data_IF_380834992880
#
_entry.id   IF_380834992880
#
_cell.length_a   1.000
_cell.length_b   1.000
_cell.length_c   1.000
_cell.angle_alpha   90.00
_cell.angle_beta   90.00
_cell.angle_gamma   90.00
#
_symmetry.space_group_name_H-M   'P 1'
#
loop_
_entity.id
_entity.type
_entity.pdbx_description
1 polymer ?
#
# COMPACT_ATOMS: atom_id res chain seq x y z
N UNK A 1 -0.20 17.74 30.42
CA UNK A 1 0.10 16.88 29.28
C UNK A 1 -1.21 17.06 28.23
N UNK A 2 -0.93 17.27 26.89
CA UNK A 2 -1.87 17.38 25.53
C UNK A 2 -2.60 16.01 26.04
N UNK A 3 -3.61 16.45 25.24
CA UNK A 3 -4.62 14.97 24.79
C UNK A 3 -3.91 14.44 23.25
N UNK A 4 -3.19 13.04 23.46
CA UNK A 4 -2.67 12.58 22.46
C UNK A 4 -3.87 12.28 21.26
N UNK A 5 -3.04 13.15 19.79
CA UNK A 5 -4.15 12.34 18.44
C UNK A 5 -4.23 10.56 18.11
N UNK A 6 -5.31 10.43 18.16
CA UNK A 6 -5.94 9.00 18.03
C UNK A 6 -6.12 8.66 16.89
N UNK A 7 -5.34 7.59 16.75
CA UNK A 7 -5.46 6.95 14.69
C UNK A 7 -5.55 5.47 15.15
N UNK A 8 -6.39 5.44 13.91
CA UNK A 8 -6.61 4.42 13.62
C UNK A 8 -5.80 3.56 12.11
N UNK A 9 -5.43 2.66 12.27
CA UNK A 9 -4.49 2.01 10.74
C UNK A 9 -5.52 0.82 10.79
N UNK A 10 -6.06 0.41 9.87
CA UNK A 10 -6.70 -0.52 9.32
C UNK A 10 -5.64 -1.23 8.23
N UNK A 11 -5.80 -2.95 8.39
CA UNK A 11 -4.60 -3.64 7.46
C UNK A 11 -2.94 -3.32 8.31
N UNK A 12 -3.01 -3.20 9.59
CA UNK A 12 -1.85 -2.43 9.92
C UNK A 12 -1.09 -3.63 10.41
N UNK A 13 -1.21 -5.12 10.40
CA UNK A 13 -0.16 -5.93 10.28
C UNK A 13 0.31 -6.71 8.73
N UNK A 14 -0.15 -5.69 8.11
CA UNK A 14 0.24 -5.97 6.68
C UNK A 14 1.54 -4.53 6.55
N UNK A 15 2.14 -4.86 4.82
CA UNK A 15 3.66 -4.38 4.86
C UNK A 15 3.36 -2.96 5.07
N UNK A 16 2.82 -2.02 4.10
CA UNK A 16 2.47 -0.41 4.35
C UNK A 16 2.28 -0.26 5.63
N UNK A 17 0.53 -1.19 5.85
CA UNK A 17 0.57 0.00 7.22
C UNK A 17 1.47 -0.68 9.05
N UNK A 18 2.02 -1.80 8.66
CA UNK A 18 3.12 -1.61 9.90
C UNK A 18 3.99 -0.76 9.86
N UNK A 19 4.41 -0.14 8.86
CA UNK A 19 5.70 0.96 8.10
C UNK A 19 5.29 2.01 8.67
N UNK A 20 4.30 1.97 8.56
CA UNK A 20 3.02 3.51 8.45
C UNK A 20 3.11 3.64 10.10
N UNK A 21 2.74 2.67 10.75
CA UNK A 21 2.15 2.07 12.54
C UNK A 21 3.62 2.87 12.88
N UNK A 22 4.32 2.27 13.18
CA UNK A 22 5.92 2.51 13.34
C UNK A 22 6.26 3.95 13.09
N UNK A 23 6.65 4.35 11.68
CA UNK A 23 6.60 5.47 11.49
C UNK A 23 5.43 6.21 12.37
N UNK A 24 4.24 6.68 12.50
CA UNK A 24 3.98 7.08 13.89
C UNK A 24 3.93 7.12 15.02
N UNK A 25 4.25 6.24 15.44
CA UNK A 25 4.68 6.24 16.95
C UNK A 25 5.89 6.84 17.52
N UNK A 26 6.89 7.20 16.20
CA UNK A 26 8.02 8.00 16.40
C UNK A 26 7.30 9.04 17.30
N UNK A 27 6.16 9.76 17.13
CA UNK A 27 5.77 10.73 17.62
C UNK A 27 4.91 10.76 18.99
N UNK A 28 5.27 10.90 19.98
CA UNK A 28 4.53 10.39 21.14
C UNK A 28 3.36 11.39 21.50
N UNK A 29 2.83 11.97 20.73
CA UNK A 29 1.46 12.96 20.57
C UNK A 29 0.70 11.93 20.47
N UNK A 30 1.23 10.83 19.80
CA UNK A 30 0.39 9.75 18.71
C UNK A 30 0.03 8.51 19.23
N UNK A 31 -1.34 8.13 19.77
CA UNK A 31 -1.38 6.88 19.81
C UNK A 31 -2.70 6.37 18.85
N UNK A 32 -1.74 4.75 18.23
CA UNK A 32 -2.12 4.46 17.48
C UNK A 32 -3.02 3.46 17.61
N UNK A 33 -4.18 3.23 16.89
CA UNK A 33 -4.64 1.48 17.19
C UNK A 33 -5.04 1.10 15.96
N UNK A 34 -3.86 -0.49 15.92
CA UNK A 34 -3.32 -1.10 14.80
C UNK A 34 -4.33 -2.11 15.07
N UNK A 35 -5.39 -1.90 13.67
CA UNK A 35 -6.53 -3.22 13.16
C UNK A 35 -6.30 -4.15 12.17
N UNK A 36 -6.37 -5.17 12.33
CA UNK A 36 -6.37 -6.28 11.23
C UNK A 36 -6.88 -7.93 11.68
N UNK A 37 -7.10 -8.40 10.83
CA UNK A 37 -7.81 -9.51 11.06
C UNK A 37 -7.17 -10.71 10.51
N UNK A 38 -5.64 -10.89 10.51
CA UNK A 38 -4.39 -11.09 9.54
C UNK A 38 -4.63 -12.58 8.89
N UNK A 39 -5.98 -12.14 7.76
CA UNK A 39 -6.27 -13.38 6.74
C UNK A 39 -4.48 -13.23 5.82
N UNK A 40 -4.20 -12.02 5.65
CA UNK A 40 -2.53 -12.02 5.06
C UNK A 40 -1.38 -11.32 5.61
N UNK A 41 -2.13 -10.16 6.80
CA UNK A 41 -1.06 -10.02 8.26
C UNK A 41 -0.53 -10.54 9.08
N UNK A 42 0.37 -10.23 9.34
CA UNK A 42 1.32 -11.43 10.37
C UNK A 42 2.01 -10.43 11.90
N UNK A 43 1.46 -10.69 12.80
CA UNK A 43 2.13 -9.68 13.94
C UNK A 43 3.53 -9.71 14.13
N UNK A 44 4.44 -10.04 13.23
CA UNK A 44 5.79 -9.98 13.73
C UNK A 44 6.09 -8.56 12.87
N UNK A 45 5.42 -8.62 12.09
CA UNK A 45 5.32 -6.85 11.00
C UNK A 45 5.12 -5.62 12.23
N UNK A 46 4.27 -6.29 13.29
CA UNK A 46 3.68 -5.25 13.98
C UNK A 46 4.92 -4.07 15.15
N UNK A 47 5.19 -3.09 15.49
CA UNK A 47 5.99 -2.14 16.44
C UNK A 47 6.04 -2.48 17.45
N UNK A 48 7.00 -2.03 17.68
CA UNK A 48 8.16 -2.98 19.49
C UNK A 48 7.05 -2.29 20.51
N UNK A 49 6.75 -3.82 20.93
CA UNK A 49 6.08 -4.03 22.20
C UNK A 49 6.56 -3.07 23.35
N UNK A 50 7.64 -2.36 23.67
CA UNK A 50 8.16 -1.67 24.64
C UNK A 50 7.87 -0.13 24.67
N UNK A 51 7.38 0.12 23.26
CA UNK A 51 6.35 1.65 23.39
C UNK A 51 4.71 1.46 23.68
N UNK A 52 4.46 2.71 24.19
CA UNK A 52 3.37 2.84 25.03
C UNK A 52 2.25 3.26 24.45
N UNK A 53 2.50 3.97 23.24
CA UNK A 53 1.81 5.16 22.17
C UNK A 53 1.06 4.02 21.20
N UNK A 54 1.11 2.66 21.66
CA UNK A 54 0.13 1.64 20.24
C UNK A 54 -0.32 0.55 20.79
N UNK A 55 -1.46 0.17 20.03
CA UNK A 55 -2.00 -1.56 20.57
C UNK A 55 -2.70 -2.05 19.55
N UNK A 56 -2.58 -3.12 19.59
CA UNK A 56 -2.85 -4.31 18.73
C UNK A 56 -4.50 -4.70 19.03
N UNK A 57 -5.50 -4.60 18.34
CA UNK A 57 -6.88 -5.54 18.21
C UNK A 57 -7.04 -5.90 17.00
N UNK A 58 -6.79 -7.49 17.07
CA UNK A 58 -7.65 -8.50 15.84
C UNK A 58 -8.90 -8.39 15.69
N UNK A 59 -9.44 -7.27 14.17
CA UNK A 59 -10.72 -6.91 13.83
C UNK A 59 -10.67 -7.60 12.62
N UNK A 60 -11.96 -7.54 11.87
CA UNK A 60 -12.14 -7.86 10.93
C UNK A 60 -13.16 -6.64 10.11
N UNK A 61 -12.42 -5.29 9.31
CA UNK A 61 -13.26 -4.21 9.44
C UNK A 61 -14.22 -4.49 8.66
N UNK A 62 -14.72 -5.86 7.48
CA UNK A 62 -16.03 -6.16 7.06
C UNK A 62 -17.10 -6.72 8.02
N UNK A 63 -16.73 -6.68 8.77
CA UNK A 63 -17.70 -7.30 10.33
C UNK A 63 -18.28 -5.80 10.68
N UNK A 64 -19.30 -5.08 10.75
CA UNK A 64 -19.26 -4.09 11.43
C UNK A 64 -19.63 -4.20 13.05
N UNK A 65 -19.46 -5.06 13.22
CA UNK A 65 -20.03 -5.17 15.16
C UNK A 65 -18.48 -4.95 15.70
N UNK A 66 -17.29 -5.76 14.85
CA UNK A 66 -16.17 -5.74 15.37
C UNK A 66 -15.35 -4.41 15.13
N UNK A 67 -15.62 -3.84 14.43
CA UNK A 67 -14.95 -2.47 13.49
C UNK A 67 -15.65 -1.42 14.35
N UNK A 68 -16.99 -1.31 14.80
CA UNK A 68 -18.13 -0.43 15.50
C UNK A 68 -17.44 -0.77 17.05
N UNK A 69 -17.37 -1.47 17.44
CA UNK A 69 -16.31 -1.99 18.84
C UNK A 69 -15.76 -0.63 19.41
N UNK A 70 -14.55 -1.28 18.20
CA UNK A 70 -12.98 -0.50 18.51
C UNK A 70 -13.27 1.07 18.07
N UNK A 71 -14.23 1.48 17.22
CA UNK A 71 -14.47 3.13 16.92
C UNK A 71 -14.85 3.77 17.76
N UNK A 72 -16.11 3.05 18.62
CA UNK A 72 -16.94 3.37 19.90
C UNK A 72 -16.09 3.81 20.92
N UNK A 73 -15.31 2.58 21.17
CA UNK A 73 -14.27 3.01 22.52
C UNK A 73 -13.22 4.05 22.58
N UNK A 74 -12.75 4.42 21.28
CA UNK A 74 -11.46 4.81 21.36
C UNK A 74 -11.72 6.29 20.82
N UNK A 75 -12.32 6.65 20.08
CA UNK A 75 -12.92 7.99 19.51
C UNK A 75 -12.00 8.74 18.85
N UNK A 76 -11.50 7.70 17.82
CA UNK A 76 -9.91 8.56 16.91
C UNK A 76 -10.49 9.29 16.35
N UNK A 77 -9.42 10.73 16.01
CA UNK A 77 -9.04 11.94 15.33
C UNK A 77 -8.59 11.44 14.30
N UNK A 78 -8.20 10.60 13.59
CA UNK A 78 -7.45 10.11 11.62
C UNK A 78 -7.89 8.30 11.92
N UNK A 79 -8.52 8.33 10.75
CA UNK A 79 -8.47 6.65 10.14
C UNK A 79 -7.12 7.17 9.21
N UNK A 80 -6.54 5.92 9.13
CA UNK A 80 -5.56 5.34 7.94
C UNK A 80 -6.42 3.99 7.53
N UNK A 81 -7.58 4.16 6.07
CA UNK A 81 -8.17 2.65 6.05
C UNK A 81 -7.42 2.33 4.64
N UNK A 82 -5.97 1.30 5.16
CA UNK A 82 -5.27 0.32 4.48
C UNK A 82 -5.46 -1.04 4.63
N UNK A 83 -6.61 -1.58 5.18
CA UNK A 83 -7.12 -2.83 5.15
C UNK A 83 -7.90 -3.22 3.80
N UNK A 84 -7.34 -4.51 3.16
CA UNK A 84 -8.05 -4.67 1.68
C UNK A 84 -7.45 -5.89 1.21
N UNK A 85 -8.09 -7.41 0.92
CA UNK A 85 -7.80 -8.27 0.04
C UNK A 85 -6.67 -7.69 -1.14
N UNK A 86 -6.20 -8.04 -1.15
CA UNK A 86 -4.50 -7.86 -2.10
C UNK A 86 -3.58 -8.98 -2.55
N UNK A 87 -2.94 -8.70 -3.52
CA UNK A 87 -1.93 -10.28 -3.79
C UNK A 87 -2.55 -10.11 -5.60
N UNK A 88 -2.05 -10.40 -6.58
CA UNK A 88 -2.58 -10.48 -7.60
C UNK A 88 -3.02 -11.94 -7.71
N UNK A 89 -2.27 -12.19 -7.64
CA UNK A 89 -2.86 -14.46 -7.93
C UNK A 89 -3.83 -14.50 -6.48
N UNK A 90 -3.70 -13.76 -5.62
CA UNK A 90 -5.00 -14.07 -4.75
C UNK A 90 -6.16 -13.55 -5.08
N UNK A 91 -6.13 -11.92 -5.34
CA UNK A 91 -7.22 -11.25 -5.91
C UNK A 91 -7.80 -11.94 -7.73
N UNK A 92 -7.14 -12.45 -8.18
CA UNK A 92 -7.62 -13.04 -9.79
C UNK A 92 -8.25 -14.23 -8.84
N UNK A 93 -7.80 -14.76 -8.10
CA UNK A 93 -8.30 -16.36 -7.81
C UNK A 93 -9.45 -15.73 -6.96
N UNK A 94 -10.14 -14.96 -6.08
CA UNK A 94 -11.06 -15.03 -5.25
C UNK A 94 -11.65 -13.70 -5.18
N UNK A 95 -12.12 -13.34 -6.76
CA UNK A 95 -12.81 -11.70 -7.02
C UNK A 95 -14.03 -11.67 -6.02
N UNK A 96 -14.73 -12.74 -5.26
CA UNK A 96 -16.13 -12.48 -4.84
C UNK A 96 -15.31 -11.88 -3.14
N UNK A 97 -14.32 -12.60 -2.73
CA UNK A 97 -13.53 -11.98 -1.39
C UNK A 97 -12.99 -10.61 -1.71
N UNK A 98 -12.61 -10.29 -2.84
CA UNK A 98 -12.41 -8.76 -3.25
C UNK A 98 -13.69 -7.80 -2.78
N UNK A 99 -14.60 -8.42 -3.53
CA UNK A 99 -15.67 -7.15 -3.27
C UNK A 99 -16.26 -7.35 -2.11
N UNK A 100 -15.64 -8.49 -1.46
CA UNK A 100 -16.26 -8.12 0.08
C UNK A 100 -15.80 -6.78 1.08
N UNK A 101 -14.83 -6.51 0.42
CA UNK A 101 -13.96 -5.48 0.82
C UNK A 101 -14.87 -3.80 0.65
N UNK A 102 -15.61 -3.75 -0.25
CA UNK A 102 -16.79 -2.93 0.17
C UNK A 102 -17.88 -2.17 1.26
N UNK A 103 -17.47 -3.42 2.18
CA UNK A 103 -18.43 -3.69 3.62
C UNK A 103 -17.53 -3.00 4.31
N UNK A 104 -16.30 -3.32 4.46
CA UNK A 104 -15.21 -2.66 5.06
C UNK A 104 -15.02 -0.84 4.72
N UNK A 105 -15.03 -1.02 3.49
CA UNK A 105 -15.23 1.09 3.30
C UNK A 105 -16.36 1.58 3.64
N UNK A 106 -17.62 0.77 3.62
CA UNK A 106 -18.66 1.54 4.14
C UNK A 106 -19.03 1.52 5.41
N UNK A 107 -18.22 0.72 6.30
CA UNK A 107 -18.62 0.59 7.61
C UNK A 107 -17.49 1.44 8.35
N UNK A 108 -16.06 2.10 7.72
CA UNK A 108 -15.24 2.78 8.13
C UNK A 108 -15.58 4.14 8.04
N UNK A 109 -16.08 4.54 6.60
CA UNK A 109 -16.75 5.57 6.55
C UNK A 109 -18.11 6.28 7.12
N UNK A 110 -18.85 5.51 6.88
CA UNK A 110 -20.16 5.57 7.94
C UNK A 110 -19.91 6.05 9.58
N UNK A 111 -18.51 4.98 10.17
CA UNK A 111 -18.34 5.18 11.92
C UNK A 111 -17.35 6.36 12.04
N UNK A 112 -16.56 6.83 10.85
CA UNK A 112 -15.72 8.22 10.92
C UNK A 112 -16.48 9.15 10.75
N UNK A 113 -17.60 9.22 9.91
CA UNK A 113 -18.84 10.56 9.74
C UNK A 113 -19.24 10.49 11.17
N UNK A 114 -19.78 9.18 11.65
CA UNK A 114 -20.82 9.42 13.17
C UNK A 114 -19.80 10.04 14.11
N UNK A 115 -18.77 9.43 14.52
CA UNK A 115 -17.97 9.74 15.04
C UNK A 115 -16.83 11.29 14.97
N UNK A 116 -17.06 11.68 13.91
CA UNK A 116 -16.74 13.06 13.88
C UNK A 116 -15.26 12.90 13.46
N UNK A 117 -14.80 11.71 12.95
CA UNK A 117 -13.40 11.81 12.61
C UNK A 117 -13.30 12.87 11.56
N UNK A 118 -11.82 13.55 11.97
CA UNK A 118 -11.34 14.67 11.54
C UNK A 118 -11.30 14.42 9.71
N UNK A 119 -10.14 13.52 9.90
CA UNK A 119 -9.79 12.95 8.41
C UNK A 119 -9.68 11.51 8.14
N UNK A 120 -9.95 11.21 6.94
CA UNK A 120 -9.79 9.55 6.50
C UNK A 120 -8.96 9.45 5.28
N UNK A 121 -7.50 9.00 5.53
CA UNK A 121 -6.24 8.33 4.84
C UNK A 121 -6.98 7.21 4.22
N UNK A 122 -6.74 7.10 2.53
CA UNK A 122 -7.26 5.85 2.26
C UNK A 122 -6.58 5.33 1.34
N UNK A 123 -6.08 4.31 1.03
CA UNK A 123 -5.39 3.28 0.59
C UNK A 123 -5.61 2.87 -0.81
N UNK A 124 -6.08 3.84 -1.87
CA UNK A 124 -6.59 3.36 -3.00
C UNK A 124 -4.98 2.96 -4.06
N UNK A 125 -5.39 2.63 -5.05
CA UNK A 125 -4.26 1.97 -5.75
C UNK A 125 -4.19 2.21 -7.38
N UNK A 126 -2.85 1.94 -7.99
CA UNK A 126 -2.93 2.60 -9.47
C UNK A 126 -3.67 1.64 -10.41
N UNK A 127 -4.13 0.95 -9.78
CA UNK A 127 -4.74 0.06 -10.81
C UNK A 127 -6.12 0.34 -11.24
N UNK A 128 -6.60 1.60 -10.33
CA UNK A 128 -7.78 2.12 -11.00
C UNK A 128 -8.04 2.42 -12.00
N UNK A 129 -7.03 3.51 -12.25
CA UNK A 129 -6.13 4.02 -14.13
C UNK A 129 -7.01 2.98 -15.03
N UNK A 130 -6.95 1.89 -14.85
CA UNK A 130 -6.86 0.35 -15.68
C UNK A 130 -5.77 0.96 -17.21
N UNK A 131 -5.54 0.04 -18.28
CA UNK A 131 -4.73 0.21 -19.33
C UNK A 131 -4.35 1.93 -19.47
N UNK A 132 -4.08 2.60 -19.44
CA UNK A 132 -3.22 3.96 -19.56
C UNK A 132 -3.32 4.57 -21.27
N UNK A 133 -4.53 5.85 -20.85
CA UNK A 133 -4.89 6.44 -22.47
C UNK A 133 -3.86 7.43 -22.46
N UNK A 134 -3.67 8.25 -21.52
CA UNK A 134 -2.19 9.02 -21.39
C UNK A 134 -1.07 8.88 -19.96
N UNK A 135 -0.12 9.14 -20.48
CA UNK A 135 1.39 9.47 -19.29
C UNK A 135 2.13 10.43 -19.58
N UNK A 136 2.38 11.02 -18.29
CA UNK A 136 2.16 9.81 -16.94
C UNK A 136 0.62 9.93 -16.51
N UNK A 137 0.31 8.95 -15.45
CA UNK A 137 -1.00 8.82 -15.02
C UNK A 137 -1.33 10.11 -13.95
N UNK A 138 -2.05 10.70 -14.32
CA UNK A 138 -2.42 12.11 -13.60
C UNK A 138 -3.12 12.00 -12.81
N UNK A 139 -3.49 12.24 -11.48
CA UNK A 139 -4.38 12.33 -10.56
C UNK A 139 -5.68 12.98 -10.77
N UNK A 140 -5.72 14.01 -11.91
CA UNK A 140 -7.04 14.50 -12.21
C UNK A 140 -7.53 14.64 -13.53
N UNK A 141 -6.51 14.45 -14.63
CA UNK A 141 -6.69 14.24 -15.92
C UNK A 141 -7.08 13.03 -16.06
N UNK A 142 -6.24 11.66 -15.64
CA UNK A 142 -6.26 10.49 -16.69
C UNK A 142 -7.41 9.86 -16.06
N UNK A 143 -8.09 9.42 -17.05
CA UNK A 143 -9.78 8.63 -16.89
C UNK A 143 -9.51 7.25 -15.67
N UNK A 144 -10.67 7.14 -14.97
CA UNK A 144 -10.42 5.97 -14.17
C UNK A 144 -11.01 4.67 -15.00
N UNK A 145 -10.45 3.68 -15.67
CA UNK A 145 -10.82 3.19 -16.74
C UNK A 145 -10.94 1.31 -16.25
N UNK A 146 -10.25 0.76 -14.94
CA UNK A 146 -10.38 -0.44 -14.85
C UNK A 146 -11.65 -1.30 -14.37
N UNK A 147 -11.91 -2.09 -15.22
CA UNK A 147 -12.81 -3.33 -14.24
C UNK A 147 -12.51 -4.34 -13.84
N UNK A 148 -11.38 -4.73 -13.18
CA UNK A 148 -10.67 -5.60 -12.65
C UNK A 148 -11.55 -5.04 -11.09
N UNK A 149 -11.88 -6.21 -10.21
CA UNK A 149 -13.12 -6.33 -9.27
C UNK A 149 -11.76 -5.57 -8.24
N UNK A 150 -10.59 -5.41 -7.73
CA UNK A 150 -9.66 -4.59 -6.92
C UNK A 150 -10.03 -3.46 -7.12
N UNK A 151 -9.74 -2.83 -9.17
CA UNK A 151 -9.36 -1.52 -8.68
C UNK A 151 -10.69 -0.73 -8.57
N UNK A 152 -11.93 -1.52 -8.86
CA UNK A 152 -13.35 -1.17 -8.99
C UNK A 152 -13.72 -1.04 -7.35
N UNK A 153 -13.23 -1.93 -6.13
CA UNK A 153 -13.46 -1.91 -5.07
C UNK A 153 -12.68 -0.56 -4.48
N UNK A 154 -11.66 -0.32 -5.08
CA UNK A 154 -10.70 1.01 -4.88
C UNK A 154 -11.30 2.48 -5.50
N UNK A 155 -12.11 2.25 -6.68
CA UNK A 155 -12.90 3.34 -7.64
C UNK A 155 -13.87 3.43 -6.55
N UNK A 156 -14.97 2.31 -6.12
CA UNK A 156 -15.58 3.21 -4.91
C UNK A 156 -15.47 3.73 -3.53
N UNK A 157 -14.20 2.85 -3.32
CA UNK A 157 -14.13 3.95 -1.78
C UNK A 157 -13.52 5.11 -2.11
N UNK A 158 -13.05 5.85 -3.34
CA UNK A 158 -12.71 7.27 -3.75
C UNK A 158 -14.09 7.62 -4.13
N UNK A 159 -15.50 7.05 -4.49
CA UNK A 159 -16.48 7.58 -4.76
C UNK A 159 -17.40 7.82 -3.59
N UNK A 160 -17.12 7.06 -2.24
CA UNK A 160 -17.70 7.47 -1.45
C UNK A 160 -17.00 8.51 -0.60
N UNK A 161 -15.92 8.44 -0.56
CA UNK A 161 -14.80 9.66 0.04
C UNK A 161 -15.35 11.03 -0.06
N UNK A 162 -15.26 10.75 -1.86
CA UNK A 162 -15.71 12.27 -2.31
C UNK A 162 -17.50 12.39 -2.20
N UNK A 163 -18.20 11.81 -2.09
CA UNK A 163 -19.50 12.00 -1.82
C UNK A 163 -19.53 12.41 -0.06
N UNK A 164 -18.91 11.70 0.64
CA UNK A 164 -18.95 12.16 2.55
C UNK A 164 -18.61 13.16 2.66
N UNK A 165 -17.42 13.86 2.18
CA UNK A 165 -17.26 15.49 1.63
C UNK A 165 -18.27 16.62 1.69
N UNK A 166 -18.50 15.90 0.20
CA UNK A 166 -19.85 16.91 -0.30
C UNK A 166 -20.90 16.99 0.39
N UNK A 167 -21.43 15.55 1.14
CA UNK A 167 -22.50 15.70 1.67
C UNK A 167 -22.71 16.34 3.60
N UNK A 168 -21.11 15.32 3.89
CA UNK A 168 -21.28 15.45 5.72
C UNK A 168 -19.85 16.70 6.15
N UNK A 169 -19.34 16.87 4.78
CA UNK A 169 -18.18 17.56 4.95
C UNK A 169 -16.83 16.60 5.75
N UNK A 170 -16.92 15.76 5.64
CA UNK A 170 -15.87 14.57 6.13
C UNK A 170 -14.55 14.67 5.25
N UNK A 171 -14.18 15.42 5.92
CA UNK A 171 -12.15 15.80 5.47
C UNK A 171 -11.42 14.10 5.00
N UNK A 172 -10.45 13.90 4.02
CA UNK A 172 -10.07 12.75 3.53
C UNK A 172 -8.53 13.10 2.65
N UNK A 173 -7.88 12.23 2.38
CA UNK A 173 -6.92 11.93 1.17
C UNK A 173 -6.96 11.09 0.58
N UNK A 174 -6.92 10.66 -0.26
CA UNK A 174 -6.74 9.18 -1.17
C UNK A 174 -5.59 9.13 -1.73
N UNK A 175 -4.84 8.44 -1.46
CA UNK A 175 -3.16 7.59 -1.86
C UNK A 175 -3.07 6.75 -3.10
N UNK A 176 -2.85 6.85 -4.03
CA UNK A 176 -3.04 6.04 -5.28
C UNK A 176 -1.89 5.21 -5.18
N UNK A 177 -1.71 4.51 -4.54
CA UNK A 177 0.38 3.22 -4.52
C UNK A 177 -0.12 2.57 -5.96
N UNK A 178 1.64 3.06 -6.47
CA UNK A 178 2.16 2.16 -7.18
C UNK A 178 3.07 1.11 -6.35
N UNK A 179 3.62 0.11 -7.29
CA UNK A 179 4.19 -0.54 -6.83
C UNK A 179 5.52 -0.24 -5.52
N UNK A 180 4.86 -0.49 -4.43
CA UNK A 180 5.43 -0.05 -3.43
C UNK A 180 6.54 -1.87 -3.00
N UNK A 181 7.62 -1.48 -2.94
CA UNK A 181 8.75 -2.18 -2.43
C UNK A 181 9.24 -2.22 -0.91
N UNK A 182 9.92 -3.70 -0.35
CA UNK A 182 10.37 -2.66 0.74
C UNK A 182 10.58 -4.11 2.05
N UNK A 183 11.56 -4.33 2.81
CA UNK A 183 10.79 -5.20 4.19
C UNK A 183 9.71 -5.27 4.19
N UNK A 184 9.25 -6.21 4.66
CA UNK A 184 7.42 -7.35 5.17
C UNK A 184 6.81 -7.10 4.41
N UNK A 185 7.21 -6.88 2.42
CA UNK A 185 6.53 -7.37 1.61
C UNK A 185 6.24 -8.77 1.29
N UNK A 186 4.94 -9.37 1.10
CA UNK A 186 4.68 -10.70 1.15
C UNK A 186 5.32 -11.10 -0.57
N UNK A 187 5.92 -12.56 -0.29
CA UNK A 187 6.46 -12.85 -2.02
C UNK A 187 5.84 -13.01 -3.12
N UNK A 188 4.36 -12.77 -2.63
CA UNK A 188 3.26 -12.89 -4.12
C UNK A 188 3.52 -11.58 -5.02
N UNK A 189 4.61 -10.55 -4.36
CA UNK A 189 4.42 -9.15 -5.47
C UNK A 189 6.11 -9.59 -5.92
N UNK A 190 6.17 -8.96 -7.20
CA UNK A 190 7.21 -9.01 -7.78
C UNK A 190 8.65 -9.58 -8.09
N UNK A 191 8.87 -8.08 -7.18
CA UNK A 191 10.08 -7.43 -6.10
C UNK A 191 10.69 -8.77 -5.14
N UNK A 192 9.67 -8.95 -4.61
CA UNK A 192 10.14 -10.08 -3.26
C UNK A 192 10.24 -11.06 -3.98
N UNK A 193 9.35 -11.52 -4.63
CA UNK A 193 9.90 -12.90 -5.59
C UNK A 193 10.91 -13.40 -6.03
N UNK A 194 11.50 -11.85 -7.11
CA UNK A 194 12.45 -12.25 -7.75
C UNK A 194 13.90 -12.34 -6.89
N UNK A 195 13.93 -11.27 -5.59
CA UNK A 195 15.05 -11.35 -4.88
C UNK A 195 14.87 -12.94 -4.04
N UNK A 196 13.42 -13.37 -3.44
CA UNK A 196 13.97 -15.12 -3.17
C UNK A 196 14.35 -15.75 -3.73
N UNK A 197 13.89 -15.95 -5.22
CA UNK A 197 14.33 -16.72 -5.95
C UNK A 197 16.02 -16.39 -6.14
N UNK A 198 16.66 -15.13 -6.50
CA UNK A 198 18.16 -14.72 -6.76
C UNK A 198 18.60 -15.27 -5.31
N UNK A 199 18.13 -14.97 -4.19
CA UNK A 199 19.17 -15.93 -3.05
C UNK A 199 19.31 -17.00 -2.95
N UNK A 200 17.75 -18.05 -3.11
CA UNK A 200 18.22 -19.58 -3.04
C UNK A 200 18.38 -19.96 -4.77
N UNK A 201 19.19 -19.29 -5.38
CA UNK A 201 19.66 -19.39 -6.75
C UNK A 201 18.35 -20.49 -7.38
N UNK A 202 17.30 -20.19 -7.56
CA UNK A 202 16.00 -20.90 -8.51
C UNK A 202 15.98 -19.89 -9.29
N UNK A 203 15.58 -20.57 -10.39
CA UNK A 203 15.14 -20.16 -11.95
C UNK A 203 13.81 -18.49 -11.75
N UNK A 204 14.28 -17.26 -12.21
CA UNK A 204 13.24 -16.21 -11.63
C UNK A 204 12.78 -16.59 -13.62
N UNK A 205 11.10 -16.57 -12.83
CA UNK A 205 9.94 -17.11 -13.37
C UNK A 205 9.56 -15.59 -14.02
N UNK A 206 9.19 -15.06 -15.07
CA UNK A 206 8.64 -13.83 -15.64
C UNK A 206 8.06 -14.39 -16.55
N UNK A 207 6.44 -13.45 -16.52
CA UNK A 207 5.20 -13.75 -17.63
C UNK A 207 5.39 -13.15 -18.93
N UNK A 208 5.13 -13.48 -19.98
CA UNK A 208 5.27 -13.13 -21.42
C UNK A 208 6.49 -12.77 -21.33
N UNK A 209 6.88 -11.50 -22.00
CA UNK A 209 8.07 -11.21 -22.69
C UNK A 209 9.28 -10.49 -22.25
N UNK A 210 8.42 -10.05 -20.69
CA UNK A 210 8.89 -9.21 -19.71
C UNK A 210 9.15 -7.89 -19.76
N UNK A 211 8.48 -7.58 -21.56
CA UNK A 211 9.23 -5.98 -21.64
C UNK A 211 7.90 -5.18 -21.16
N UNK A 212 7.17 -5.46 -20.45
CA UNK A 212 6.18 -4.71 -19.41
C UNK A 212 6.67 -4.01 -18.46
N UNK A 213 6.15 -2.92 -18.43
CA UNK A 213 7.09 -1.43 -17.55
C UNK A 213 6.35 -1.10 -16.41
N UNK A 214 7.28 -1.06 -15.07
CA UNK A 214 6.57 -0.64 -14.43
C UNK A 214 7.65 0.06 -13.12
N UNK A 215 7.42 1.00 -12.07
CA UNK A 215 8.04 1.94 -11.38
C UNK A 215 7.55 1.58 -10.03
N UNK A 216 8.54 1.47 -9.61
CA UNK A 216 9.21 0.85 -8.28
C UNK A 216 9.31 1.98 -7.11
N UNK A 217 8.69 1.91 -6.04
CA UNK A 217 8.72 3.04 -4.90
C UNK A 217 8.98 2.33 -3.78
N UNK A 218 10.06 2.65 -3.27
CA UNK A 218 10.59 2.20 -1.65
C UNK A 218 10.06 2.50 -0.70
N UNK A 219 9.44 1.91 -0.18
CA UNK A 219 8.98 2.21 1.53
C UNK A 219 9.04 3.21 2.15
N UNK A 220 10.17 3.97 2.53
CA UNK A 220 10.65 5.21 3.19
C UNK A 220 9.72 6.24 2.47
N UNK A 221 9.97 5.88 1.01
CA UNK A 221 9.24 7.61 0.08
C UNK A 221 7.85 7.20 0.42
N UNK A 222 7.57 5.99 0.35
CA UNK A 222 5.54 6.15 0.57
C UNK A 222 5.25 6.58 1.66
N UNK A 223 6.46 6.00 2.77
CA UNK A 223 5.89 6.59 4.32
C UNK A 223 5.74 7.55 4.24
N UNK A 224 7.39 7.98 4.39
CA UNK A 224 7.69 10.10 4.40
C UNK A 224 6.15 10.74 3.68
N UNK A 225 6.13 10.52 2.41
CA UNK A 225 5.09 11.33 2.01
C UNK A 225 3.93 11.77 2.83
N UNK A 226 3.39 10.47 2.85
CA UNK A 226 1.97 9.71 4.03
C UNK A 226 1.91 10.38 4.63
N UNK A 227 3.37 10.17 5.39
CA UNK A 227 3.76 10.69 7.06
C UNK A 227 3.17 12.46 6.92
N UNK A 228 4.05 12.84 6.07
CA UNK A 228 4.02 14.62 5.57
C UNK A 228 2.76 15.28 5.42
N UNK A 229 1.77 14.78 4.24
CA UNK A 229 0.80 15.00 3.99
C UNK A 229 -0.13 14.65 5.25
N UNK A 230 0.05 13.86 6.28
CA UNK A 230 -0.83 14.03 7.76
C UNK A 230 0.13 15.34 8.51
N UNK A 231 0.91 15.04 8.52
CA UNK A 231 1.69 15.93 10.06
C UNK A 231 1.17 17.59 9.68
N UNK A 232 1.51 17.87 7.97
CA UNK A 232 1.63 19.11 7.87
C UNK A 232 -0.06 19.78 7.10
N UNK A 233 -0.87 18.81 6.90
CA UNK A 233 -2.37 18.87 6.74
C UNK A 233 -2.11 19.32 5.23
N UNK A 234 -1.83 18.70 4.11
CA UNK A 234 -1.66 18.72 3.14
C UNK A 234 -2.42 18.13 2.28
N UNK A 235 -2.86 18.14 1.00
CA UNK A 235 -4.07 17.40 0.04
C UNK A 235 -4.43 16.69 1.07
N UNK A 236 -5.54 17.45 1.53
CA UNK A 236 -7.20 17.53 2.38
C UNK A 236 -8.11 17.71 0.77
N UNK A 237 -9.00 16.68 1.13
CA UNK A 237 -9.84 16.17 -0.09
C UNK A 237 -9.21 16.27 -1.52
N UNK A 238 -7.70 15.54 -1.30
CA UNK A 238 -7.52 15.74 -2.90
C UNK A 238 -6.66 14.21 -2.70
N UNK A 239 -6.31 13.74 -4.11
CA UNK A 239 -6.08 12.53 -4.70
C UNK A 239 -4.26 12.72 -4.69
N UNK A 240 -3.38 11.89 -4.22
CA UNK A 240 -1.87 11.77 -4.50
C UNK A 240 -1.52 10.38 -5.25
N UNK A 241 -1.30 10.36 -6.24
CA UNK A 241 0.18 9.49 -6.69
C UNK A 241 1.14 9.03 -5.94
N UNK A 242 1.35 7.95 -5.08
CA UNK A 242 2.55 7.41 -4.44
C UNK A 242 3.57 6.56 -5.59
N UNK A 243 4.54 6.93 -5.91
CA UNK A 243 5.07 5.87 -7.29
C UNK A 243 6.72 6.72 -6.86
N UNK A 244 6.94 6.05 -8.66
CA UNK A 244 8.63 6.54 -9.00
C UNK A 244 8.12 7.17 -10.16
N UNK A 245 9.04 7.81 -10.36
CA UNK A 245 9.32 8.30 -12.08
C UNK A 245 10.14 7.39 -12.83
N UNK A 246 11.03 6.53 -12.13
CA UNK A 246 11.43 5.52 -12.95
C UNK A 246 11.09 4.54 -13.57
N UNK A 247 11.22 4.18 -14.48
CA UNK A 247 10.69 3.01 -15.33
C UNK A 247 11.75 1.82 -15.34
N UNK A 248 11.47 0.50 -15.15
CA UNK A 248 12.40 -0.24 -15.37
C UNK A 248 11.35 -1.45 -16.58
N UNK A 249 11.82 -2.17 -17.24
CA UNK A 249 11.22 -3.75 -17.93
C UNK A 249 11.43 -4.80 -16.40
N UNK A 250 10.57 -6.10 -16.53
CA UNK A 250 10.44 -6.63 -15.89
C UNK A 250 11.73 -7.44 -16.14
N UNK A 251 11.82 -7.61 -17.32
CA UNK A 251 13.12 -8.24 -17.65
C UNK A 251 14.45 -7.80 -16.85
N UNK A 252 14.40 -6.20 -17.34
CA UNK A 252 15.54 -5.20 -16.31
C UNK A 252 15.71 -5.27 -15.21
N UNK A 253 14.55 -5.44 -14.48
CA UNK A 253 14.34 -5.67 -12.84
C UNK A 253 15.22 -6.81 -12.25
N UNK A 254 14.62 -8.32 -13.23
CA UNK A 254 15.45 -9.61 -12.84
C UNK A 254 16.79 -9.52 -12.86
N UNK A 255 17.16 -9.42 -14.09
CA UNK A 255 18.70 -9.18 -14.43
C UNK A 255 19.25 -8.13 -13.16
N UNK A 256 18.79 -6.78 -12.74
CA UNK A 256 19.70 -5.92 -11.80
C UNK A 256 19.58 -7.05 -10.57
N UNK A 257 18.18 -7.79 -9.79
CA UNK A 257 18.25 -8.53 -8.73
C UNK A 257 19.27 -9.21 -9.10
N UNK A 258 19.23 -10.19 -9.97
CA UNK A 258 20.47 -11.59 -10.41
C UNK A 258 21.75 -10.64 -9.80
N UNK A 259 21.74 -9.60 -10.17
CA UNK A 259 23.50 -8.59 -10.16
C UNK A 259 23.48 -8.20 -8.85
N UNK A 260 22.65 -7.82 -8.04
CA UNK A 260 23.02 -7.74 -6.95
C UNK A 260 23.03 -8.45 -5.68
N UNK A 261 22.39 -9.02 -6.15
CA UNK A 261 22.41 -10.93 -5.30
C UNK A 261 23.33 -11.65 -5.42
N UNK A 262 24.47 -11.04 -6.50
CA UNK A 262 25.42 -12.29 -7.02
C UNK A 262 24.71 -13.95 -7.45
N UNK A 263 23.73 -13.66 -7.74
CA UNK A 263 23.16 -15.13 -8.01
C UNK A 263 23.28 -15.38 -9.48
N UNK A 264 23.25 -16.63 -9.90
CA UNK A 264 23.79 -17.51 -10.52
C UNK A 264 22.18 -17.98 -11.31
N UNK A 265 21.07 -17.67 -10.47
CA UNK A 265 19.82 -17.77 -10.97
C UNK A 265 19.70 -17.53 -12.99
N UNK A 266 19.05 -18.52 -13.71
CA UNK A 266 18.39 -18.25 -14.41
C UNK A 266 17.18 -17.30 -15.00
N UNK A 267 17.10 -16.85 -15.46
CA UNK A 267 15.55 -16.34 -16.33
C UNK A 267 14.56 -17.11 -16.59
N UNK A 268 13.37 -17.29 -16.81
CA UNK A 268 12.72 -18.42 -17.73
C UNK A 268 11.28 -17.98 -17.83
N UNK A 269 10.96 -17.79 -18.94
CA UNK A 269 9.64 -17.44 -19.56
C UNK A 269 8.60 -17.97 -19.39
N UNK A 270 7.36 -17.78 -19.09
CA UNK A 270 6.23 -18.14 -18.75
C UNK A 270 5.17 -17.92 -19.86
N UNK A 271 4.13 -18.74 -20.07
CA UNK A 271 3.05 -18.03 -20.79
C UNK A 271 2.23 -16.47 -20.46
N UNK A 272 2.01 -15.52 -20.96
CA UNK A 272 1.74 -14.26 -20.24
C UNK A 272 0.16 -14.73 -19.11
N UNK A 273 -0.32 -13.92 -18.86
CA UNK A 273 -1.12 -13.26 -17.77
C UNK A 273 -2.43 -13.57 -18.30
N UNK A 274 -3.25 -14.06 -18.20
CA UNK A 274 -4.72 -13.96 -19.03
C UNK A 274 -5.30 -12.42 -18.84
N UNK A 275 -5.23 -11.88 -17.87
CA UNK A 275 -5.47 -10.90 -17.51
C UNK A 275 -4.49 -9.87 -16.85
N UNK A 276 -4.95 -8.22 -16.63
CA UNK A 276 -4.65 -7.72 -15.82
C UNK A 276 -3.01 -7.46 -15.65
N UNK A 277 -2.22 -7.99 -16.40
CA UNK A 277 -0.75 -7.25 -17.25
C UNK A 277 -0.86 -6.26 -17.47
N UNK A 278 -1.16 -5.29 -17.19
CA UNK A 278 -1.23 -3.91 -18.30
C UNK A 278 0.18 -3.61 -18.54
N UNK A 279 0.26 -3.24 -20.05
CA UNK A 279 2.21 -3.10 -20.47
C UNK A 279 2.58 -1.71 -20.11
N UNK A 280 1.98 -0.97 -19.39
CA UNK A 280 2.57 0.04 -18.72
C UNK A 280 1.87 1.10 -17.84
N UNK A 281 2.84 1.32 -16.42
CA UNK A 281 2.40 2.04 -15.52
C UNK A 281 3.74 2.98 -14.73
N UNK A 282 2.98 4.33 -15.45
CA UNK A 282 3.99 5.29 -15.17
C UNK A 282 3.20 6.40 -14.63
N UNK A 283 3.22 6.86 -13.15
CA UNK A 283 3.07 8.34 -12.37
C UNK A 283 3.20 9.34 -12.72
N UNK A 284 2.71 10.26 -12.50
CA UNK A 284 2.97 11.62 -12.44
C UNK A 284 2.74 11.68 -10.80
N UNK A 285 4.09 11.88 -10.40
CA UNK A 285 4.23 12.21 -8.96
C UNK A 285 4.53 13.38 -8.57
N UNK A 286 4.16 14.51 -9.33
CA UNK A 286 5.04 16.47 -8.75
C UNK A 286 4.27 16.24 -7.30
N UNK A 287 2.88 16.01 -6.44
CA UNK A 287 2.56 15.81 -5.63
C UNK A 287 2.96 15.61 -4.68
N UNK A 288 3.08 13.89 -4.84
CA UNK A 288 4.35 13.07 -3.69
C UNK A 288 6.10 13.94 -4.17
N UNK A 289 6.53 14.15 -5.09
CA UNK A 289 7.48 15.27 -4.70
C UNK A 289 7.74 16.54 -3.56
N UNK A 290 6.74 17.12 -3.93
CA UNK A 290 6.54 18.36 -2.96
C UNK A 290 6.24 17.72 -1.41
N UNK A 291 5.70 16.66 -1.24
CA UNK A 291 5.57 15.78 0.05
C UNK A 291 7.30 15.82 0.64
N UNK A 292 7.86 15.07 -0.07
CA UNK A 292 8.97 14.03 0.13
C UNK A 292 10.57 15.72 0.51
N UNK A 293 10.15 16.41 -0.46
CA UNK A 293 11.28 17.75 -0.30
C UNK A 293 12.79 17.67 -0.85
N UNK A 294 12.73 16.01 -1.28
CA UNK A 294 14.13 15.52 -0.97
C UNK A 294 13.95 14.32 -2.60
N UNK A 295 15.04 13.96 -3.45
CA UNK A 295 14.95 12.88 -4.04
C UNK A 295 14.54 12.00 -3.75
N UNK A 296 13.91 10.64 -4.53
CA UNK A 296 13.18 9.62 -3.98
C UNK A 296 14.77 8.43 -4.07
N UNK A 297 14.08 7.38 -3.34
CA UNK A 297 15.40 6.14 -3.33
C UNK A 297 15.68 5.89 -4.71
N UNK A 298 16.76 5.73 -5.39
CA UNK A 298 16.91 5.12 -6.16
C UNK A 298 16.44 3.48 -5.79
N UNK A 299 16.30 2.59 -7.66
CA UNK A 299 15.95 1.25 -7.64
C UNK A 299 16.97 0.49 -7.15
N UNK A 300 18.26 0.80 -7.20
CA UNK A 300 19.41 -0.19 -7.16
C UNK A 300 19.46 -0.11 -5.16
N UNK A 301 19.68 1.79 -4.77
CA UNK A 301 19.60 1.66 -3.27
C UNK A 301 18.69 0.63 -2.95
N UNK A 302 17.28 1.12 -3.23
CA UNK A 302 16.30 0.42 -2.25
C UNK A 302 16.24 -0.89 -2.41
N UNK A 303 16.99 -1.37 -3.74
CA UNK A 303 17.14 -3.11 -3.19
C UNK A 303 18.25 -3.75 -2.47
N UNK A 304 18.79 -2.76 -2.42
CA UNK A 304 20.17 -3.25 -1.06
C UNK A 304 20.41 -2.62 -0.17
N UNK A 305 19.32 -1.73 0.22
CA UNK A 305 18.43 -1.58 1.87
C UNK A 305 17.97 -2.50 2.03
N UNK A 306 16.96 -3.19 1.18
CA UNK A 306 16.18 -4.07 1.41
C UNK A 306 16.69 -5.67 1.97
N UNK A 307 18.04 -5.72 0.73
CA UNK A 307 18.98 -6.95 1.48
C UNK A 307 19.75 -6.86 2.39
N UNK A 308 20.24 -5.89 2.90
CA UNK A 308 21.31 -5.25 4.18
C UNK A 308 19.71 -5.44 5.40
N UNK A 309 18.35 -5.64 5.15
CA UNK A 309 17.61 -5.54 6.21
C UNK A 309 17.18 -6.79 6.89
N UNK A 310 17.77 -7.33 7.92
CA UNK A 310 17.52 -8.64 8.21
C UNK A 310 15.88 -9.19 8.80
N UNK A 311 15.14 -8.10 9.48
CA UNK A 311 14.04 -8.41 9.10
C UNK A 311 13.15 -9.18 8.10
N UNK A 312 13.72 -8.98 6.79
CA UNK A 312 13.40 -9.82 5.51
C UNK A 312 14.15 -11.02 5.50
N UNK A 313 14.02 -11.44 6.27
CA UNK A 313 13.93 -13.45 6.61
C UNK A 313 13.19 -13.76 4.86
N UNK A 314 13.41 -13.84 4.29
CA UNK A 314 13.01 -15.14 3.38
C UNK A 314 13.36 -16.01 3.81
N UNK A 315 13.07 -17.38 3.79
CA UNK A 315 13.13 -18.60 3.94
C UNK A 315 14.84 -19.25 3.08
N UNK A 316 15.81 -18.68 3.23
CA UNK A 316 16.49 -19.66 2.12
C UNK A 316 16.28 -20.97 2.92
N UNK A 317 16.23 -21.82 1.94
CA UNK A 317 16.06 -23.22 1.97
C UNK A 317 17.35 -23.71 2.24
N UNK A 318 17.50 -24.15 3.43
CA UNK A 318 18.92 -25.25 3.29
C UNK A 318 18.65 -26.46 2.99
#
# INVERSE_FOLDING_TARGET
>A
MGKRKRILITGGAGFIGSCLAEKLIEDTENFVVIVDDLSTGDTNKLPDPSKDNWRFIKCDVNNYRDIAEVMLANHFDYVFHYAAFVGVQQTQANPNKVLHDIKGIDNIFNLSKNLSVKRVFFASSSEVYGEPVDLPQNEETTPLNSRIPYAVVKNVGEAYLRSFQKEYNMDYTIFRFFNTYGPRQSIDFVMSRFIEMALNNKPITIYGSGEQKRTFCYIDDNIEATTNAFKENLYINDVVNIGSDNEISILDLAKLVIKLTSSDSKIMFLPPLPEGDMFRRFPDISKMKSLLRRDLINLEEGIKKLLADTSFIIPVEK
#
